data_IF_715200574195
#
_entry.id   IF_715200574195
#
_cell.length_a   1.000
_cell.length_b   1.000
_cell.length_c   1.000
_cell.angle_alpha   90.00
_cell.angle_beta   90.00
_cell.angle_gamma   90.00
#
_symmetry.space_group_name_H-M   'P 1'
#
loop_
_entity.id
_entity.type
_entity.pdbx_description
1 polymer ?
#
# COMPACT_ATOMS: atom_id res chain seq x y z
N UNK A 1 -1.88 2.81 -26.03
CA UNK A 1 -0.78 4.38 -26.00
C UNK A 1 0.20 3.72 -26.27
N UNK A 2 0.91 4.57 -27.52
CA UNK A 2 2.45 4.23 -28.15
C UNK A 2 4.05 4.97 -27.00
N UNK A 3 4.94 3.52 -26.76
CA UNK A 3 5.58 4.37 -25.94
C UNK A 3 6.28 5.20 -26.46
N UNK A 4 5.77 6.50 -26.37
CA UNK A 4 7.17 7.66 -26.73
C UNK A 4 6.93 8.59 -25.69
N UNK A 5 7.81 9.61 -25.83
CA UNK A 5 8.48 10.77 -24.98
C UNK A 5 6.98 11.67 -25.15
N UNK A 6 6.40 12.06 -25.88
CA UNK A 6 5.16 12.45 -25.54
C UNK A 6 4.30 11.63 -24.30
N UNK A 7 3.92 10.90 -24.08
CA UNK A 7 2.94 10.05 -23.53
C UNK A 7 4.03 9.68 -21.99
N UNK A 8 5.06 9.33 -22.31
CA UNK A 8 6.15 9.56 -21.24
C UNK A 8 5.54 10.83 -20.22
N UNK A 9 6.56 12.23 -20.60
CA UNK A 9 5.98 13.19 -20.23
C UNK A 9 4.88 13.59 -19.85
N UNK A 10 3.92 13.18 -20.32
CA UNK A 10 2.29 13.43 -19.79
C UNK A 10 2.15 12.87 -18.68
N UNK A 11 2.37 11.19 -18.38
CA UNK A 11 2.76 10.41 -17.28
C UNK A 11 3.54 10.94 -16.01
N UNK A 12 4.68 11.60 -16.84
CA UNK A 12 5.49 12.04 -15.39
C UNK A 12 4.77 13.86 -14.91
N UNK A 13 4.54 14.45 -15.80
CA UNK A 13 3.67 15.82 -15.34
C UNK A 13 2.01 15.15 -14.66
N UNK A 14 1.80 13.67 -15.02
CA UNK A 14 0.33 13.53 -14.12
C UNK A 14 0.46 13.00 -12.68
N UNK A 15 1.91 12.44 -12.69
CA UNK A 15 2.38 11.81 -11.38
C UNK A 15 2.91 13.06 -10.46
N UNK A 16 3.93 14.21 -11.04
CA UNK A 16 4.31 14.75 -10.08
C UNK A 16 3.39 15.84 -9.62
N UNK A 17 2.21 16.18 -9.87
CA UNK A 17 0.82 16.96 -9.83
C UNK A 17 -0.23 15.95 -8.56
N UNK A 18 0.05 14.67 -8.68
CA UNK A 18 -0.31 13.96 -8.43
C UNK A 18 0.10 13.52 -6.66
N UNK A 19 1.60 13.09 -6.80
CA UNK A 19 2.27 12.64 -5.55
C UNK A 19 2.32 14.22 -4.80
N UNK A 20 2.54 15.78 -5.24
CA UNK A 20 2.63 16.90 -4.70
C UNK A 20 1.31 17.63 -4.02
N UNK A 21 0.13 16.90 -4.63
CA UNK A 21 -1.00 17.10 -3.84
C UNK A 21 -1.13 16.06 -3.12
N UNK A 22 -0.48 15.02 -2.94
CA UNK A 22 -0.41 14.01 -1.70
C UNK A 22 0.06 14.76 -0.51
N UNK A 23 1.40 15.07 -0.61
CA UNK A 23 2.40 15.57 0.02
C UNK A 23 1.70 16.85 0.86
N UNK A 24 1.34 17.45 -0.02
CA UNK A 24 0.47 19.00 0.79
C UNK A 24 -1.15 18.13 1.51
N UNK A 25 -1.74 17.38 1.16
CA UNK A 25 -2.43 16.02 2.15
C UNK A 25 -2.01 15.49 3.49
N UNK A 26 -0.68 15.18 3.49
CA UNK A 26 0.47 14.90 4.45
C UNK A 26 0.56 16.20 5.32
N UNK A 27 0.76 17.54 4.76
CA UNK A 27 1.45 18.60 5.54
C UNK A 27 0.27 19.29 6.47
N UNK A 28 -1.43 19.03 5.71
CA UNK A 28 -2.40 19.63 6.25
C UNK A 28 -3.11 18.57 7.13
N UNK A 29 -2.93 17.21 7.41
CA UNK A 29 -3.50 16.60 8.06
C UNK A 29 -3.66 16.55 9.24
N UNK A 30 -5.17 17.12 9.88
CA UNK A 30 -5.52 16.38 11.45
C UNK A 30 -5.09 15.14 11.94
N UNK A 31 -5.10 15.45 13.48
CA UNK A 31 -4.64 14.62 14.19
C UNK A 31 -5.61 13.58 14.57
N UNK A 32 -5.93 12.48 13.62
CA UNK A 32 -6.94 11.48 14.25
C UNK A 32 -7.44 11.15 16.14
N UNK A 33 -8.37 11.39 16.11
CA UNK A 33 -9.40 11.19 17.49
C UNK A 33 -8.92 10.15 18.16
N UNK A 34 -8.99 9.98 19.18
CA UNK A 34 -8.18 8.44 20.05
C UNK A 34 -9.44 7.35 19.77
N UNK A 35 -10.86 7.64 19.65
CA UNK A 35 -11.84 7.14 19.45
C UNK A 35 -11.84 6.62 18.37
N UNK A 36 -11.38 6.84 17.20
CA UNK A 36 -10.90 6.70 15.64
C UNK A 36 -10.25 6.22 15.39
N UNK A 37 -9.16 6.02 15.63
CA UNK A 37 -7.45 5.35 15.53
C UNK A 37 -7.83 4.02 15.70
N UNK A 38 -8.75 3.13 15.63
CA UNK A 38 -8.54 1.62 16.50
C UNK A 38 -9.07 1.31 14.78
N UNK A 39 -10.47 1.61 14.50
CA UNK A 39 -11.58 1.50 13.34
C UNK A 39 -10.47 1.87 12.17
N UNK A 40 -9.51 3.11 12.30
CA UNK A 40 -8.55 3.13 10.92
C UNK A 40 -7.44 2.28 11.04
N UNK A 41 -7.07 2.37 11.97
CA UNK A 41 -5.79 0.77 12.19
C UNK A 41 -6.41 -0.30 11.15
N UNK A 42 -7.48 -0.72 11.27
CA UNK A 42 -7.85 -2.38 10.81
C UNK A 42 -8.32 -1.80 9.39
N UNK A 43 -9.00 -0.69 8.83
CA UNK A 43 -8.78 -0.28 7.93
C UNK A 43 -7.79 -0.23 6.84
N UNK A 44 -6.86 0.78 7.48
CA UNK A 44 -5.73 0.56 6.68
C UNK A 44 -4.85 -1.29 6.70
N UNK A 45 -5.07 -1.86 7.66
CA UNK A 45 -4.25 -3.49 7.48
C UNK A 45 -4.72 -3.81 6.60
N UNK A 46 -6.18 -3.82 6.06
CA UNK A 46 -6.90 -4.53 5.56
C UNK A 46 -6.77 -4.29 4.09
N UNK A 47 -6.89 -2.85 3.98
CA UNK A 47 -6.53 -2.24 2.73
C UNK A 47 -4.87 -2.87 2.29
N UNK A 48 -4.21 -2.95 3.25
CA UNK A 48 -2.74 -3.21 2.53
C UNK A 48 -2.71 -4.77 2.13
N UNK A 49 -3.26 -5.57 3.43
CA UNK A 49 -3.35 -7.03 3.29
C UNK A 49 -3.76 -7.18 1.07
N UNK A 50 -5.69 -6.80 1.83
CA UNK A 50 -5.88 -6.87 -0.14
C UNK A 50 -5.32 -6.61 -1.09
N UNK A 51 -5.02 -5.14 -0.81
CA UNK A 51 -4.51 -4.53 -2.07
C UNK A 51 -3.05 -5.41 -2.93
N UNK A 52 -2.05 -6.04 -1.59
CA UNK A 52 -1.26 -6.89 -2.16
C UNK A 52 -1.80 -8.30 -2.70
N UNK A 53 -2.57 -8.59 -1.58
CA UNK A 53 -3.05 -10.19 -2.40
C UNK A 53 -3.47 -10.09 -3.79
N UNK A 54 -4.64 -9.01 -4.14
CA UNK A 54 -5.36 -8.61 -5.48
C UNK A 54 -4.57 -8.12 -6.46
N UNK A 55 -2.63 -7.76 -6.01
CA UNK A 55 -2.14 -7.45 -7.54
C UNK A 55 -2.10 -7.99 -8.45
N UNK A 56 -2.69 -7.36 -9.78
CA UNK A 56 -2.35 -8.74 -10.93
C UNK A 56 -0.93 -9.17 -11.33
N UNK A 57 -0.19 -8.39 -10.77
CA UNK A 57 1.63 -8.55 -10.77
C UNK A 57 1.79 -9.63 -10.10
N UNK A 58 1.39 -10.17 -9.22
CA UNK A 58 1.85 -11.39 -8.32
C UNK A 58 2.11 -12.63 -9.16
N UNK A 59 1.69 -12.83 -10.65
CA UNK A 59 2.26 -13.84 -11.49
C UNK A 59 3.52 -13.95 -11.75
N UNK A 60 4.19 -12.41 -11.84
CA UNK A 60 5.38 -12.78 -12.04
C UNK A 60 6.63 -13.69 -11.20
N UNK A 61 6.16 -13.24 -9.94
CA UNK A 61 7.09 -13.66 -8.90
C UNK A 61 6.83 -15.34 -8.81
N UNK A 62 5.58 -15.87 -8.85
CA UNK A 62 5.18 -17.41 -9.11
C UNK A 62 5.93 -17.49 -10.37
N UNK A 63 5.74 -17.39 -11.97
CA UNK A 63 6.45 -18.04 -12.78
C UNK A 63 7.96 -18.05 -12.92
N UNK A 64 8.55 -17.15 -12.02
CA UNK A 64 10.06 -17.03 -11.78
C UNK A 64 10.43 -17.94 -10.55
N UNK A 65 9.95 -17.82 -9.82
CA UNK A 65 10.83 -18.45 -8.32
C UNK A 65 9.34 -19.77 -7.79
N UNK A 66 8.38 -19.70 -8.21
CA UNK A 66 7.64 -20.79 -7.67
C UNK A 66 6.31 -20.10 -7.01
N UNK A 67 5.61 -21.02 -7.15
CA UNK A 67 4.33 -20.25 -5.75
C UNK A 67 4.74 -20.32 -4.14
N UNK A 68 5.46 -21.54 -4.04
CA UNK A 68 5.99 -21.24 -2.38
C UNK A 68 6.69 -20.08 -2.20
N UNK A 69 8.09 -19.77 -3.00
CA UNK A 69 8.86 -18.43 -2.65
C UNK A 69 7.85 -17.21 -2.85
N UNK A 70 7.53 -17.16 -3.88
CA UNK A 70 6.78 -15.84 -4.51
C UNK A 70 5.51 -15.98 -3.48
N UNK A 71 5.01 -16.82 -2.28
CA UNK A 71 3.82 -16.47 -1.04
C UNK A 71 4.70 -15.98 -0.02
N UNK A 72 5.47 -16.22 0.23
CA UNK A 72 6.44 -16.14 1.00
C UNK A 72 7.42 -14.73 1.02
N UNK A 73 7.70 -14.18 -0.05
CA UNK A 73 7.75 -12.82 -0.30
C UNK A 73 6.92 -11.81 -0.49
N UNK A 74 5.39 -12.47 -0.57
CA UNK A 74 4.24 -11.66 -0.67
C UNK A 74 4.22 -11.66 0.81
N UNK A 75 3.73 -12.36 1.66
CA UNK A 75 3.78 -11.87 2.62
C UNK A 75 4.94 -11.26 3.72
N UNK A 76 6.32 -11.38 3.37
CA UNK A 76 7.09 -10.79 3.51
C UNK A 76 7.07 -9.02 3.29
N UNK A 77 6.33 -9.12 1.99
CA UNK A 77 5.85 -7.15 1.60
C UNK A 77 5.11 -7.29 2.15
N UNK A 78 3.96 -7.67 2.58
CA UNK A 78 2.57 -7.14 3.20
C UNK A 78 2.97 -6.61 4.77
N UNK A 79 4.33 -7.67 5.36
CA UNK A 79 4.55 -7.60 6.79
C UNK A 79 3.56 -8.21 7.76
N UNK A 80 3.28 -9.53 7.11
CA UNK A 80 2.09 -9.76 7.96
C UNK A 80 2.56 -10.42 9.47
N UNK A 81 4.07 -10.38 9.53
CA UNK A 81 4.06 -10.62 11.39
C UNK A 81 4.03 -9.04 11.55
N UNK A 82 4.21 -7.94 11.30
CA UNK A 82 4.03 -6.20 11.75
C UNK A 82 2.46 -6.58 11.74
N UNK A 83 1.62 -6.91 11.17
CA UNK A 83 0.17 -6.76 10.86
C UNK A 83 -0.43 -7.25 12.44
N UNK A 84 -0.05 -8.76 12.54
CA UNK A 84 -0.17 -9.48 13.88
C UNK A 84 0.50 -8.43 15.35
N UNK A 85 1.29 -7.98 15.27
CA UNK A 85 1.83 -7.18 16.32
C UNK A 85 1.00 -6.44 17.13
N UNK A 86 0.70 -5.99 15.99
CA UNK A 86 0.18 -4.25 16.18
C UNK A 86 -1.61 -4.49 15.93
N UNK A 87 -2.36 -5.50 15.65
CA UNK A 87 -3.69 -5.50 15.66
C UNK A 87 -4.47 -4.78 16.75
N UNK A 88 -4.23 -4.97 18.15
CA UNK A 88 -5.06 -4.58 18.94
C UNK A 88 -4.22 -3.17 19.68
N UNK A 89 -3.09 -2.34 18.82
CA UNK A 89 -2.46 -1.22 19.69
C UNK A 89 -3.68 -0.69 20.41
N UNK A 90 -4.41 0.00 20.13
CA UNK A 90 -5.32 0.84 21.01
C UNK A 90 -6.43 0.29 21.68
N UNK A 91 -6.49 -1.10 22.27
CA UNK A 91 -7.41 -1.52 23.19
C UNK A 91 -6.63 -1.36 24.83
N UNK A 92 -5.37 -0.60 24.40
CA UNK A 92 -4.72 -0.61 25.49
C UNK A 92 -5.01 1.53 26.08
N UNK A 93 -5.41 2.05 25.19
CA UNK A 93 -5.18 3.81 25.35
C UNK A 93 -6.89 4.24 25.41
#
# INVERSE_FOLDING_TARGET
TELNDDNIDHCERYLETFINRWFQWLDEAETVPLSERAAQQEYDLKVRELGYRNDPMNILPVEVFGEEEASRMLDLRIGMDQIKSVANRWDQS
#
